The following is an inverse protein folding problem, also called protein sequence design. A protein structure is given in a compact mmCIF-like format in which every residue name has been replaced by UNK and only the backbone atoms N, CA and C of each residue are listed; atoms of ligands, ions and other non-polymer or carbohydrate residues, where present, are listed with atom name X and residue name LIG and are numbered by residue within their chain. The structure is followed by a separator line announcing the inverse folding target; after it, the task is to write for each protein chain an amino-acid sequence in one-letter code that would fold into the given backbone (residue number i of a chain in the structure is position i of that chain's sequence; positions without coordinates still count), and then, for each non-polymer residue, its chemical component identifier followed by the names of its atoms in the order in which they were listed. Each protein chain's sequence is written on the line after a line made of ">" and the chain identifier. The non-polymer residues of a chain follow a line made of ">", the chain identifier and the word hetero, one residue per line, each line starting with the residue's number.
data_IF_929631991221
#
_entry.id   IF_929631991221
#
_cell.length_a   1.000
_cell.length_b   1.000
_cell.length_c   1.000
_cell.angle_alpha   90.00
_cell.angle_beta   90.00
_cell.angle_gamma   90.00
#
_symmetry.space_group_name_H-M   'P 1'
#
loop_
_entity.id
_entity.type
_entity.pdbx_description
1 polymer ?
#
# COMPACT_ATOMS: atom_id res chain seq x y z
N UNK A 1 17.37 10.44 -5.42
CA UNK A 1 17.67 10.05 -3.89
C UNK A 1 16.91 8.66 -4.36
N UNK A 2 17.10 7.33 -4.38
CA UNK A 2 16.50 6.45 -4.87
C UNK A 2 15.44 6.24 -3.61
N UNK A 3 14.08 5.75 -3.35
CA UNK A 3 13.08 5.37 -2.28
C UNK A 3 13.88 4.45 -1.52
N UNK A 4 14.13 4.31 -0.23
CA UNK A 4 14.48 3.50 0.77
C UNK A 4 12.96 2.71 1.59
N UNK A 5 12.23 1.53 1.33
CA UNK A 5 10.85 0.76 1.51
C UNK A 5 11.36 0.69 2.93
N UNK A 6 10.09 1.01 3.58
CA UNK A 6 10.17 0.89 5.23
C UNK A 6 9.86 -0.52 5.47
N UNK A 7 9.31 -1.57 4.32
CA UNK A 7 8.83 -2.35 4.67
C UNK A 7 10.22 -3.13 4.33
N UNK A 8 11.02 -3.05 3.55
CA UNK A 8 12.64 -3.82 3.34
C UNK A 8 11.84 -4.47 2.39
N UNK A 9 10.74 -4.69 1.66
CA UNK A 9 10.72 -5.61 0.28
C UNK A 9 11.76 -4.64 -0.91
N UNK A 10 12.32 -6.23 -1.54
CA UNK A 10 13.03 -5.37 -2.47
C UNK A 10 12.26 -5.44 -3.78
N UNK A 11 12.80 -5.19 -4.79
CA UNK A 11 12.57 -5.14 -6.30
C UNK A 11 12.58 -6.92 -6.97
N UNK A 12 13.68 -7.12 -6.44
CA UNK A 12 14.01 -8.85 -6.69
C UNK A 12 13.24 -9.51 -5.88
N UNK A 13 12.50 -9.48 -5.09
CA UNK A 13 11.76 -10.42 -4.30
C UNK A 13 9.83 -9.88 -5.02
N UNK A 14 9.70 -8.68 -5.39
CA UNK A 14 8.58 -8.89 -6.29
C UNK A 14 8.47 -9.47 -7.59
N UNK A 15 9.81 -9.13 -8.41
CA UNK A 15 9.95 -9.77 -9.74
C UNK A 15 9.53 -11.50 -9.56
N UNK A 16 10.21 -11.89 -8.33
CA UNK A 16 10.30 -13.63 -8.23
C UNK A 16 8.52 -13.48 -8.18
N UNK A 17 8.01 -13.03 -7.29
CA UNK A 17 6.70 -13.03 -7.37
C UNK A 17 5.60 -13.16 -8.02
N UNK A 18 5.93 -12.15 -8.97
CA UNK A 18 5.03 -11.92 -10.38
C UNK A 18 5.47 -12.57 -11.87
N UNK A 19 6.99 -13.17 -11.74
CA UNK A 19 7.68 -14.05 -12.62
C UNK A 19 7.54 -13.03 -13.71
N UNK A 20 8.27 -12.21 -13.65
CA UNK A 20 8.30 -10.99 -14.71
C UNK A 20 9.47 -10.71 -14.83
N UNK A 21 10.11 -10.40 -16.40
CA UNK A 21 11.69 -9.80 -16.62
C UNK A 21 11.76 -8.39 -16.83
N UNK A 22 12.20 -7.60 -16.76
CA UNK A 22 12.44 -6.48 -17.47
C UNK A 22 12.00 -6.55 -18.84
N UNK A 23 12.25 -7.32 -20.18
CA UNK A 23 12.12 -6.85 -21.78
C UNK A 23 10.84 -7.14 -21.58
N UNK A 24 9.91 -7.76 -20.75
CA UNK A 24 8.13 -8.06 -20.91
C UNK A 24 7.68 -7.12 -20.85
N UNK A 25 8.57 -5.70 -20.31
CA UNK A 25 8.04 -4.07 -20.08
C UNK A 25 8.53 -3.17 -21.03
N UNK A 26 9.53 -3.77 -21.39
CA UNK A 26 10.24 -2.96 -22.34
C UNK A 26 11.10 -1.70 -21.88
N UNK A 27 11.65 -2.16 -20.42
CA UNK A 27 13.05 -1.52 -19.89
C UNK A 27 14.21 -1.80 -20.73
N UNK A 28 15.11 -1.34 -20.83
CA UNK A 28 16.22 -1.56 -21.52
C UNK A 28 17.88 -2.14 -20.49
N UNK A 29 17.45 -2.00 -19.48
CA UNK A 29 18.12 -2.92 -18.59
C UNK A 29 17.33 -2.99 -16.99
N UNK A 30 17.85 -4.26 -16.51
CA UNK A 30 17.48 -4.56 -14.32
C UNK A 30 17.93 -3.25 -13.84
N UNK A 31 18.36 -2.44 -14.28
CA UNK A 31 18.83 -1.27 -13.38
C UNK A 31 17.88 -0.12 -13.09
N UNK A 32 17.16 0.14 -14.26
CA UNK A 32 16.01 1.07 -14.19
C UNK A 32 14.74 0.40 -14.37
N UNK A 33 14.83 -0.82 -14.53
CA UNK A 33 13.58 -1.13 -14.37
C UNK A 33 13.36 -1.78 -12.56
N UNK A 34 14.15 -1.90 -11.99
CA UNK A 34 14.61 -2.25 -10.60
C UNK A 34 13.81 -0.97 -9.91
N UNK A 35 14.67 0.47 -10.23
CA UNK A 35 14.60 1.90 -10.26
C UNK A 35 12.53 1.55 -10.52
N UNK A 36 12.25 1.47 -10.89
CA UNK A 36 11.35 1.55 -11.40
C UNK A 36 9.77 1.08 -10.56
N UNK A 37 10.48 -0.07 -10.30
CA UNK A 37 9.39 -1.09 -9.06
C UNK A 37 9.81 -0.50 -7.96
N UNK A 38 10.93 -0.24 -7.45
CA UNK A 38 11.42 0.37 -6.15
C UNK A 38 10.58 1.44 -5.84
N UNK A 39 10.98 2.52 -6.53
CA UNK A 39 10.65 4.23 -6.61
C UNK A 39 9.41 4.59 -6.99
N UNK A 40 8.39 3.32 -7.47
CA UNK A 40 6.90 3.97 -8.06
C UNK A 40 5.97 2.72 -7.45
N UNK A 41 6.36 1.40 -7.77
CA UNK A 41 5.42 0.62 -7.25
C UNK A 41 5.30 -0.03 -5.87
N UNK A 42 6.59 0.03 -4.99
CA UNK A 42 6.68 -0.58 -3.63
C UNK A 42 6.38 0.81 -3.21
N UNK A 43 6.52 2.07 -2.90
CA UNK A 43 6.39 3.07 -2.73
C UNK A 43 4.86 3.79 -2.96
N UNK A 44 4.05 3.56 -3.69
CA UNK A 44 2.67 3.11 -3.82
C UNK A 44 1.68 2.23 -2.84
N UNK A 45 2.67 1.08 -3.13
CA UNK A 45 1.97 0.16 -2.33
C UNK A 45 2.00 0.13 -0.51
N UNK A 46 2.92 0.26 -0.60
CA UNK A 46 3.87 0.85 0.89
C UNK A 46 2.82 2.40 1.52
N UNK A 47 2.41 3.15 1.08
CA UNK A 47 1.79 4.21 0.86
C UNK A 47 -0.08 3.44 1.27
N UNK A 48 -0.52 2.66 0.21
CA UNK A 48 -1.66 2.37 0.40
C UNK A 48 -1.85 1.09 1.78
N UNK A 49 -1.58 0.64 1.63
CA UNK A 49 -1.34 -0.22 3.20
C UNK A 49 -1.13 0.55 4.89
N UNK A 50 -0.17 1.76 4.42
CA UNK A 50 -0.39 1.92 5.57
C UNK A 50 -2.01 3.18 5.76
N UNK A 51 -2.37 3.82 4.41
CA UNK A 51 -3.61 4.54 4.81
C UNK A 51 -4.93 3.69 4.86
N UNK A 52 -4.95 2.57 4.34
CA UNK A 52 -5.65 1.12 4.79
C UNK A 52 -5.65 0.57 6.38
N UNK A 53 -4.42 0.55 7.33
CA UNK A 53 -4.41 0.22 8.20
C UNK A 53 -4.21 1.70 9.17
N UNK A 54 -4.37 3.02 8.79
CA UNK A 54 -4.36 3.84 9.62
C UNK A 54 -3.38 4.28 9.91
N UNK A 55 -1.66 3.39 10.13
CA UNK A 55 -0.66 3.73 10.99
C UNK A 55 0.68 3.99 9.98
N UNK A 56 1.30 4.06 10.25
CA UNK A 56 2.70 4.40 10.03
C UNK A 56 3.61 3.19 10.74
N UNK A 57 4.21 2.83 9.91
CA UNK A 57 4.74 1.08 10.06
C UNK A 57 5.75 1.52 10.08
N UNK A 58 6.73 2.40 9.68
CA UNK A 58 8.13 2.97 10.19
C UNK A 58 8.60 3.34 11.45
N UNK A 59 7.19 3.93 11.96
CA UNK A 59 7.25 4.57 13.57
C UNK A 59 7.09 3.28 14.10
N UNK A 60 5.98 2.68 14.33
CA UNK A 60 5.35 1.34 14.81
C UNK A 60 6.48 0.15 14.93
N UNK A 61 7.33 0.13 14.02
CA UNK A 61 8.00 -1.27 13.87
C UNK A 61 9.49 -0.88 12.97
N UNK A 62 9.99 -0.16 14.14
CA UNK A 62 11.34 0.52 13.76
C UNK A 62 12.58 -0.64 13.24
N UNK A 63 12.07 -1.96 13.86
CA UNK A 63 12.63 -3.51 13.96
C UNK A 63 12.54 -4.15 12.64
N UNK A 64 11.76 -3.34 11.81
CA UNK A 64 10.99 -3.92 10.43
C UNK A 64 9.65 -3.97 9.89
N UNK A 65 9.47 -4.53 9.34
CA UNK A 65 7.93 -4.82 9.04
C UNK A 65 7.48 -5.89 9.20
N UNK A 66 6.38 -6.24 9.47
CA UNK A 66 6.12 -7.53 10.10
C UNK A 66 5.38 -8.70 8.23
N UNK A 67 6.21 -9.51 8.61
CA UNK A 67 5.95 -10.90 7.31
C UNK A 67 5.02 -10.91 6.86
N UNK A 68 3.66 -10.38 7.65
CA UNK A 68 2.51 -10.51 6.62
C UNK A 68 2.15 -9.59 6.39
N UNK A 69 2.68 -8.03 6.45
CA UNK A 69 2.53 -6.82 5.81
C UNK A 69 3.47 -6.69 4.51
N UNK A 70 4.96 -7.15 4.74
CA UNK A 70 5.81 -7.65 3.39
C UNK A 70 4.81 -8.48 2.55
N UNK A 71 4.81 -9.86 2.98
CA UNK A 71 3.79 -10.36 1.94
C UNK A 71 2.92 -9.72 1.31
N UNK A 72 1.82 -9.24 1.64
CA UNK A 72 0.88 -8.41 1.23
C UNK A 72 1.58 -7.08 0.22
N UNK A 73 2.36 -6.35 0.55
CA UNK A 73 3.15 -5.44 -0.43
C UNK A 73 4.08 -6.16 -1.47
N UNK A 74 4.13 -7.22 -1.35
CA UNK A 74 4.73 -8.40 -2.89
C UNK A 74 3.66 -8.86 -3.35
N UNK A 75 2.66 -9.17 -2.80
CA UNK A 75 1.70 -9.56 -3.53
C UNK A 75 0.64 -8.50 -4.54
N UNK A 76 1.03 -7.37 -3.93
CA UNK A 76 -0.05 -5.35 -4.76
C UNK A 76 0.98 -5.36 -5.72
N UNK A 77 2.19 -5.48 -5.37
CA UNK A 77 3.33 -5.23 -6.42
C UNK A 77 3.19 -6.11 -7.63
N UNK A 78 3.31 -7.29 -7.28
CA UNK A 78 3.27 -8.24 -8.08
C UNK A 78 1.91 -8.47 -9.25
N UNK A 79 0.79 -8.26 -8.27
CA UNK A 79 -0.35 -7.85 -9.47
C UNK A 79 -0.27 -6.80 -10.19
N UNK A 80 0.34 -5.74 -9.59
CA UNK A 80 0.19 -4.33 -10.45
C UNK A 80 1.45 -4.46 -11.70
N UNK A 81 2.84 -5.81 -11.07
CA UNK A 81 3.29 -5.83 -12.25
C UNK A 81 2.38 -6.67 -13.68
N UNK A 82 1.76 -7.66 -12.53
CA UNK A 82 1.23 -8.32 -14.06
C UNK A 82 0.44 -7.32 -14.75
N UNK A 83 -0.88 -6.02 -14.47
CA UNK A 83 -1.48 -5.53 -15.38
C UNK A 83 -0.77 -4.44 -15.88
N UNK A 84 0.43 -4.40 -15.65
CA UNK A 84 1.43 -3.86 -16.74
C UNK A 84 1.46 -4.30 -17.82
N UNK A 85 2.29 -5.67 -17.45
CA UNK A 85 2.24 -6.58 -19.33
C UNK A 85 0.76 -7.09 -19.51
N UNK A 86 -0.38 -7.17 -19.08
CA UNK A 86 -1.32 -7.68 -19.87
C UNK A 86 -1.70 -5.93 -20.54
N UNK A 87 -1.50 -4.68 -19.77
CA UNK A 87 -1.78 -3.66 -20.30
C UNK A 87 -0.78 -3.58 -21.97
N UNK A 88 0.67 -4.08 -21.79
CA UNK A 88 1.29 -3.62 -22.68
C UNK A 88 0.78 -4.96 -23.34
N UNK A 89 0.53 -5.77 -23.74
CA UNK A 89 -0.19 -6.97 -24.73
C UNK A 89 -1.54 -6.13 -25.32
N UNK A 90 -2.17 -5.58 -25.06
CA UNK A 90 -2.86 -4.56 -25.21
C UNK A 90 -2.79 -3.91 -26.37
N UNK A 91 -3.66 -2.96 -27.26
CA UNK A 91 -3.31 -2.52 -28.88
C UNK A 91 -2.38 -1.62 -28.83
N UNK A 92 -2.46 -0.60 -27.75
CA UNK A 92 -1.45 0.64 -28.38
C UNK A 92 -1.24 1.25 -26.80
N UNK A 93 -0.32 0.65 -26.33
CA UNK A 93 0.35 0.79 -25.19
C UNK A 93 1.62 1.58 -25.31
N UNK A 94 2.02 2.95 -25.30
CA UNK A 94 3.21 3.70 -25.75
C UNK A 94 4.15 3.12 -24.46
N UNK A 95 5.95 3.10 -24.65
CA UNK A 95 6.84 2.99 -23.81
C UNK A 95 7.33 4.14 -22.59
N UNK A 96 6.74 4.03 -21.89
CA UNK A 96 6.80 5.34 -21.07
C UNK A 96 5.71 6.11 -20.19
N UNK A 97 4.50 5.33 -20.91
CA UNK A 97 2.72 5.57 -20.34
C UNK A 97 2.34 4.68 -19.56
N UNK A 98 2.84 4.19 -18.53
CA UNK A 98 2.85 3.01 -17.69
C UNK A 98 1.59 4.02 -16.67
N UNK A 99 0.77 4.05 -16.59
CA UNK A 99 -0.31 4.45 -15.77
C UNK A 99 -0.83 3.03 -15.05
N UNK A 100 -0.41 2.49 -13.82
CA UNK A 100 -1.24 1.28 -13.18
C UNK A 100 -2.30 2.13 -12.78
N UNK A 101 -3.42 2.77 -13.29
CA UNK A 101 -4.64 3.01 -12.58
C UNK A 101 -5.11 1.68 -11.47
N UNK A 102 -4.68 2.50 -10.14
CA UNK A 102 -5.14 1.66 -9.01
C UNK A 102 -6.52 1.33 -8.77
N UNK A 103 -7.39 1.94 -9.21
CA UNK A 103 -9.24 1.78 -9.34
C UNK A 103 -9.07 0.13 -9.93
N UNK A 104 -8.37 -0.33 -10.22
CA UNK A 104 -8.17 -1.95 -10.66
C UNK A 104 -8.59 -2.44 -9.62
N UNK A 105 -9.49 -3.53 -9.23
CA UNK A 105 -9.97 -4.16 -7.85
C UNK A 105 -9.31 -5.22 -7.60
N UNK A 106 -8.77 -5.75 -8.64
CA UNK A 106 -7.53 -6.70 -8.74
C UNK A 106 -6.10 -6.58 -8.29
N UNK A 107 -5.92 -5.60 -7.73
CA UNK A 107 -4.57 -4.94 -7.01
C UNK A 107 -4.23 -4.81 -5.98
N UNK A 108 -5.28 -4.43 -4.88
CA UNK A 108 -5.65 -4.92 -3.65
C UNK A 108 -7.08 -5.39 -3.48
N UNK A 109 -7.17 -6.92 -3.63
CA UNK A 109 -7.73 -8.05 -3.22
C UNK A 109 -8.21 -7.80 -1.93
N UNK A 110 -9.67 -8.40 -1.56
CA UNK A 110 -9.88 -8.63 0.25
C UNK A 110 -9.26 -9.29 0.83
N UNK A 111 -9.01 -10.80 0.48
CA UNK A 111 -7.76 -11.40 0.61
C UNK A 111 -6.80 -11.26 1.47
N UNK A 112 -6.04 -9.83 0.66
CA UNK A 112 -5.21 -9.16 1.40
C UNK A 112 -5.46 -8.31 2.61
N UNK A 113 -6.44 -7.98 2.25
CA UNK A 113 -7.21 -6.79 3.29
C UNK A 113 -7.46 -7.47 4.69
N UNK A 114 -8.05 -9.13 4.15
CA UNK A 114 -8.26 -10.00 5.72
C UNK A 114 -7.00 -10.12 6.58
N UNK A 115 -5.15 -10.55 5.30
CA UNK A 115 -4.09 -10.56 6.02
C UNK A 115 -3.96 -9.14 6.78
N UNK A 116 -4.46 -7.84 6.44
CA UNK A 116 -3.96 -6.81 7.37
C UNK A 116 -4.91 -6.31 8.16
N UNK A 117 -5.64 -6.95 8.52
CA UNK A 117 -7.02 -6.48 9.64
C UNK A 117 -6.00 -6.56 11.41
N UNK A 118 -5.40 -7.48 11.42
CA UNK A 118 -4.99 -7.17 12.78
C UNK A 118 -3.75 -6.13 13.10
N UNK A 119 -3.38 -5.56 12.08
CA UNK A 119 -2.79 -4.65 11.97
C UNK A 119 -3.52 -3.23 12.39
N UNK A 120 -4.16 -3.17 11.65
CA UNK A 120 -5.66 -1.75 11.07
C UNK A 120 -5.46 -0.98 13.07
N UNK A 121 -5.16 -0.16 12.88
CA UNK A 121 -5.29 0.81 14.51
C UNK A 121 -6.85 1.47 13.81
N UNK A 122 -7.60 0.77 14.78
CA UNK A 122 -8.90 0.86 15.30
C UNK A 122 -9.17 2.44 16.14
N UNK A 123 -9.85 3.34 15.92
CA UNK A 123 -10.44 3.91 16.69
C UNK A 123 -10.91 3.77 17.68
N UNK A 124 -10.78 3.84 18.96
CA UNK A 124 -11.40 3.35 20.01
C UNK A 124 -12.56 4.66 20.41
N UNK A 125 -13.70 3.94 19.59
CA UNK A 125 -14.72 4.80 20.14
C UNK A 125 -14.95 5.57 21.50
N UNK A 126 -14.76 6.16 22.19
CA UNK A 126 -15.42 6.73 23.63
C UNK A 126 -16.49 7.18 23.32
N UNK A 127 -18.07 6.43 24.04
CA UNK A 127 -18.57 6.93 23.86
C UNK A 127 -18.40 7.93 25.04
N UNK A 128 -18.70 9.42 24.89
CA UNK A 128 -18.44 10.37 25.90
C UNK A 128 -19.78 10.04 26.51
N UNK A 129 -19.21 9.23 27.97
CA UNK A 129 -20.26 9.47 29.27
C UNK A 129 -20.93 10.84 29.28
N UNK A 130 -21.82 11.10 28.72
CA UNK A 130 -22.54 12.47 29.41
C UNK A 130 -22.54 12.86 30.22
N UNK A 131 -21.27 13.55 31.07
CA UNK A 131 -21.56 14.32 32.01
C UNK A 131 -22.28 15.01 31.91
N UNK A 132 -23.68 15.31 31.69
CA UNK A 132 -24.42 16.17 32.52
C UNK A 132 -24.36 16.44 33.58
N UNK A 133 -23.34 17.15 34.25
CA UNK A 133 -23.31 17.38 35.48
C UNK A 133 -25.03 18.49 35.23
N UNK A 134 -25.58 18.17 36.08
CA UNK A 134 -26.75 19.44 36.21
C UNK A 134 -26.43 20.77 36.81
N UNK A 135 -25.50 20.80 37.44
CA UNK A 135 -23.90 22.06 37.56
C UNK A 135 -24.19 22.56 35.83
N UNK A 136 -23.70 22.06 34.99
CA UNK A 136 -23.81 22.51 33.68
C UNK A 136 -24.58 23.00 32.80
N UNK A 137 -26.16 22.19 33.36
CA UNK A 137 -27.49 22.88 33.18
C UNK A 137 -27.37 24.28 33.53
N UNK A 138 -27.49 24.26 34.77
CA UNK A 138 -27.71 25.75 35.62
C UNK A 138 -26.75 26.79 35.20
N UNK A 139 -26.32 26.86 35.21
CA UNK A 139 -24.95 27.81 34.54
C UNK A 139 -25.28 28.40 33.01
N UNK A 140 -25.72 28.13 32.55
CA UNK A 140 -26.69 28.34 31.13
C UNK A 140 -27.82 28.77 31.21
N UNK A 141 -28.58 28.95 32.01
CA UNK A 141 -30.15 29.76 32.57
C UNK A 141 -31.13 29.13 31.42
N UNK A 142 -31.21 28.09 31.11
CA UNK A 142 -32.20 27.59 30.06
C UNK A 142 -33.31 26.82 31.36
N UNK A 143 -34.84 27.38 31.74
CA UNK A 143 -35.66 26.73 32.13
C UNK A 143 -36.30 26.15 31.07
#
# INVERSE_FOLDING_TARGET
>A
MAYTPWSGVTPGECKRYAQVSCDQLGFSTDVEFDAWINDVLIAEAEGVVESYCRRDFDVDYPEGAPEAVRTVIRRIVSNALQVAVLNRAGPLVRIGDWRVEWADRNIFPDDLKALLEPYVKRTRYVKATRYQTEEAKAAWGED
#
